data_IF_070959117256
#
_entry.id   IF_070959117256
#
_cell.length_a   1.000
_cell.length_b   1.000
_cell.length_c   1.000
_cell.angle_alpha   90.00
_cell.angle_beta   90.00
_cell.angle_gamma   90.00
#
_symmetry.space_group_name_H-M   'P 1'
#
loop_
_entity.id
_entity.type
_entity.pdbx_description
1 polymer ?
#
# COMPACT_ATOMS: atom_id res chain seq x y z
N UNK A 1 13.10 -27.31 -27.52
CA UNK A 1 11.83 -26.84 -27.26
C UNK A 1 11.60 -26.76 -25.30
N UNK A 2 12.14 -25.05 -25.27
CA UNK A 2 12.15 -25.16 -23.72
C UNK A 2 10.49 -24.56 -23.64
N UNK A 3 10.01 -25.67 -22.31
CA UNK A 3 8.77 -25.16 -21.91
C UNK A 3 9.26 -23.87 -20.47
N UNK A 4 9.05 -22.74 -21.18
CA UNK A 4 8.69 -21.43 -19.57
C UNK A 4 7.62 -20.57 -20.10
N UNK A 5 6.33 -21.05 -19.47
CA UNK A 5 4.98 -20.59 -19.84
C UNK A 5 4.23 -20.44 -17.93
N UNK A 6 4.48 -21.25 -17.63
CA UNK A 6 3.75 -21.51 -16.03
C UNK A 6 3.95 -20.46 -14.43
N UNK A 7 5.40 -20.23 -14.32
CA UNK A 7 5.90 -19.90 -13.19
C UNK A 7 5.63 -18.38 -12.98
N UNK A 8 5.64 -17.61 -14.11
CA UNK A 8 5.42 -15.76 -14.31
C UNK A 8 3.68 -15.73 -13.72
N UNK A 9 2.87 -16.45 -14.68
CA UNK A 9 1.17 -16.27 -13.85
C UNK A 9 1.00 -16.52 -12.46
N UNK A 10 1.38 -17.82 -12.19
CA UNK A 10 1.63 -18.25 -11.05
C UNK A 10 2.10 -17.27 -9.93
N UNK A 11 3.01 -16.46 -10.00
CA UNK A 11 3.64 -15.45 -9.18
C UNK A 11 3.14 -14.16 -9.16
N UNK A 12 2.59 -13.41 -10.25
CA UNK A 12 1.67 -12.85 -10.53
C UNK A 12 0.59 -12.69 -10.25
N UNK A 13 -0.01 -14.12 -9.75
CA UNK A 13 -1.40 -14.09 -9.52
C UNK A 13 -1.28 -13.92 -7.79
N UNK A 14 -0.64 -14.83 -7.28
CA UNK A 14 -0.08 -14.43 -5.84
C UNK A 14 0.02 -13.77 -5.09
N UNK A 15 0.73 -12.28 -5.93
CA UNK A 15 0.89 -11.47 -5.56
C UNK A 15 -0.38 -10.39 -5.55
N UNK A 16 -1.28 -10.41 -6.56
CA UNK A 16 -2.61 -9.81 -6.64
C UNK A 16 -3.37 -10.52 -5.71
N UNK A 17 -3.28 -12.12 -5.33
CA UNK A 17 -4.44 -12.33 -4.22
C UNK A 17 -3.90 -11.62 -2.86
N UNK A 18 -2.17 -11.78 -2.88
CA UNK A 18 -1.96 -10.71 -1.67
C UNK A 18 -2.46 -9.09 -1.58
N UNK A 19 -2.04 -8.49 -2.15
CA UNK A 19 -3.06 -7.32 -2.92
C UNK A 19 -4.72 -7.02 -2.42
N UNK A 20 -4.87 -8.14 -3.21
CA UNK A 20 -6.50 -8.17 -2.52
C UNK A 20 -6.76 -8.19 -0.96
N UNK A 21 -5.81 -9.43 -0.24
CA UNK A 21 -6.47 -9.93 1.55
C UNK A 21 -5.72 -8.77 1.74
N UNK A 22 -4.43 -7.83 1.51
CA UNK A 22 -4.45 -6.41 2.37
C UNK A 22 -5.14 -5.50 2.13
N UNK A 23 -5.92 -5.10 0.78
CA UNK A 23 -7.12 -4.54 0.21
C UNK A 23 -8.25 -4.76 1.26
N UNK A 24 -9.04 -5.72 1.49
CA UNK A 24 -9.49 -6.13 2.02
C UNK A 24 -9.86 -5.98 3.62
N UNK A 25 -8.37 -6.73 4.67
CA UNK A 25 -7.96 -6.22 5.83
C UNK A 25 -8.56 -4.89 5.94
N UNK A 26 -8.14 -3.71 5.08
CA UNK A 26 -7.95 -2.14 5.24
C UNK A 26 -8.81 -1.47 4.69
N UNK A 27 -10.22 -1.39 5.26
CA UNK A 27 -11.57 -0.63 4.21
C UNK A 27 -11.43 1.10 4.76
N UNK A 28 -10.73 1.23 6.03
CA UNK A 28 -10.75 2.62 6.44
C UNK A 28 -9.19 3.18 5.83
N UNK A 29 -9.62 3.95 5.55
CA UNK A 29 -8.66 4.98 5.35
C UNK A 29 -8.78 6.97 4.89
N UNK A 30 -7.87 7.77 6.00
CA UNK A 30 -8.32 9.03 5.82
C UNK A 30 -7.61 9.75 4.60
N UNK A 31 -6.45 9.48 4.34
CA UNK A 31 -6.38 9.78 2.29
C UNK A 31 -6.82 8.93 1.66
N UNK A 32 -6.90 7.92 1.57
CA UNK A 32 -7.91 6.76 0.78
C UNK A 32 -9.45 7.27 0.34
N UNK A 33 -9.98 7.66 1.49
CA UNK A 33 -11.58 8.58 1.54
C UNK A 33 -11.62 9.51 0.62
N UNK A 34 -10.24 10.61 1.43
CA UNK A 34 -10.19 12.01 0.27
C UNK A 34 -10.31 11.95 -1.18
N UNK A 35 -9.03 10.70 -1.16
CA UNK A 35 -8.12 10.42 -2.76
C UNK A 35 -9.77 9.92 -3.59
N UNK A 36 -10.57 8.70 -2.83
CA UNK A 36 -11.59 8.19 -3.54
C UNK A 36 -12.84 9.05 -3.79
N UNK A 37 -13.28 10.26 -2.94
CA UNK A 37 -14.42 11.30 -3.50
C UNK A 37 -13.49 12.41 -4.81
N UNK A 38 -12.36 12.43 -4.61
CA UNK A 38 -11.89 13.12 -6.02
C UNK A 38 -12.04 11.96 -7.21
N UNK A 39 -11.87 10.90 -6.92
CA UNK A 39 -12.08 9.82 -8.02
C UNK A 39 -13.55 9.40 -8.64
N UNK A 40 -14.56 9.46 -7.36
CA UNK A 40 -15.91 9.31 -7.67
C UNK A 40 -16.60 10.86 -8.57
N UNK A 41 -15.95 11.72 -7.97
CA UNK A 41 -16.73 12.77 -8.62
C UNK A 41 -15.25 13.25 -10.54
N UNK A 42 -15.00 12.28 -11.01
CA UNK A 42 -14.65 11.90 -12.37
C UNK A 42 -14.52 10.48 -12.62
N UNK A 43 -15.92 9.90 -12.78
CA UNK A 43 -16.27 8.91 -12.81
C UNK A 43 -15.91 8.12 -14.31
N UNK A 44 -15.47 9.54 -15.29
CA UNK A 44 -15.25 9.74 -16.79
C UNK A 44 -13.99 9.41 -17.12
N UNK A 45 -12.71 9.19 -16.17
CA UNK A 45 -11.79 8.75 -16.00
C UNK A 45 -11.69 7.17 -16.34
N UNK A 46 -10.94 6.50 -17.12
CA UNK A 46 -10.84 5.40 -17.08
C UNK A 46 -9.71 4.59 -15.48
N UNK A 47 -9.79 3.37 -14.77
CA UNK A 47 -8.83 3.17 -13.90
C UNK A 47 -7.55 2.92 -14.29
N UNK A 48 -7.16 2.77 -15.68
CA UNK A 48 -5.76 2.62 -15.96
C UNK A 48 -5.19 4.14 -16.25
N UNK A 49 -5.93 5.17 -15.96
CA UNK A 49 -5.08 6.37 -16.35
C UNK A 49 -5.44 6.91 -15.04
N UNK A 50 -6.59 6.79 -14.19
CA UNK A 50 -6.49 7.03 -12.59
C UNK A 50 -5.56 6.71 -11.72
N UNK A 51 -5.51 7.25 -10.90
CA UNK A 51 -4.76 6.35 -9.50
C UNK A 51 -5.34 5.91 -9.06
N UNK A 52 -6.40 6.12 -8.69
CA UNK A 52 -7.50 5.19 -7.94
C UNK A 52 -8.35 4.67 -8.34
N UNK A 53 -8.64 2.86 -8.77
CA UNK A 53 -10.07 2.60 -9.30
C UNK A 53 -11.14 2.52 -8.85
N UNK A 54 -11.75 2.85 -9.39
CA UNK A 54 -13.29 3.21 -8.75
C UNK A 54 -14.36 1.70 -7.62
N UNK A 55 -13.81 0.65 -8.10
CA UNK A 55 -13.39 0.00 -6.86
C UNK A 55 -13.21 0.40 -5.86
N UNK A 56 -11.65 0.46 -5.59
CA UNK A 56 -11.11 1.04 -4.25
C UNK A 56 -12.16 2.62 -3.79
N UNK A 57 -12.17 3.00 -4.57
CA UNK A 57 -13.04 4.09 -4.43
C UNK A 57 -14.39 4.32 -3.55
N UNK A 58 -15.20 3.49 -4.21
CA UNK A 58 -16.07 2.88 -3.81
C UNK A 58 -16.49 2.10 -2.26
N UNK A 59 -15.17 0.91 -2.19
CA UNK A 59 -14.89 0.47 -0.75
C UNK A 59 -14.08 1.89 0.21
N UNK A 60 -13.22 2.48 0.01
CA UNK A 60 -13.25 3.55 1.29
C UNK A 60 -14.47 4.35 1.33
N UNK A 61 -15.13 5.02 0.42
CA UNK A 61 -16.29 5.65 0.85
C UNK A 61 -17.73 5.03 1.25
N UNK A 62 -18.02 3.85 0.80
CA UNK A 62 -18.90 3.20 1.59
C UNK A 62 -18.14 2.72 3.22
N UNK A 63 -17.45 2.26 3.30
CA UNK A 63 -17.30 2.05 4.70
C UNK A 63 -16.64 2.70 5.70
N UNK A 64 -16.26 3.95 5.03
CA UNK A 64 -15.93 5.21 5.91
C UNK A 64 -17.30 5.91 6.02
N UNK A 65 -18.43 6.13 5.43
CA UNK A 65 -19.54 6.12 5.39
C UNK A 65 -20.91 5.33 6.76
N UNK A 66 -20.48 4.08 6.23
CA UNK A 66 -21.31 3.10 7.07
C UNK A 66 -20.42 2.98 8.58
N UNK A 67 -19.40 3.00 8.91
CA UNK A 67 -18.95 3.31 10.15
C UNK A 67 -19.13 4.88 11.06
N UNK A 68 -19.07 6.04 10.53
CA UNK A 68 -19.05 7.34 10.59
C UNK A 68 -20.19 7.84 9.80
N UNK A 69 -21.49 8.18 10.86
CA UNK A 69 -22.71 8.85 10.28
C UNK A 69 -22.67 10.61 9.89
N UNK A 70 -21.92 10.64 10.70
CA UNK A 70 -21.83 12.27 10.67
C UNK A 70 -20.17 12.11 10.40
N UNK A 71 -19.86 13.59 10.23
CA UNK A 71 -18.73 14.07 10.12
C UNK A 71 -17.38 13.42 9.89
N UNK A 72 -17.64 12.48 8.71
CA UNK A 72 -16.77 11.23 8.34
C UNK A 72 -15.64 11.37 8.40
N UNK A 73 -14.77 12.95 7.76
CA UNK A 73 -13.60 13.12 7.31
C UNK A 73 -13.01 13.99 8.98
N UNK A 74 -13.66 14.13 9.96
CA UNK A 74 -13.32 14.47 11.52
C UNK A 74 -12.74 13.03 11.59
N UNK A 75 -13.99 12.20 11.90
CA UNK A 75 -13.23 11.08 12.81
C UNK A 75 -12.65 9.98 12.37
N UNK A 76 -12.08 10.43 10.40
CA UNK A 76 -11.10 9.69 10.02
C UNK A 76 -9.65 10.45 10.38
N UNK A 77 -9.53 11.80 10.15
CA UNK A 77 -8.23 12.53 10.77
C UNK A 77 -8.46 12.48 12.21
N UNK A 78 -9.42 12.15 13.01
CA UNK A 78 -9.11 11.74 14.26
C UNK A 78 -8.52 10.40 14.63
N UNK A 79 -9.30 9.10 14.11
CA UNK A 79 -8.66 7.92 13.98
C UNK A 79 -7.16 7.72 13.48
N UNK A 80 -6.81 8.50 12.15
CA UNK A 80 -5.51 9.04 11.64
C UNK A 80 -4.31 9.46 12.41
N UNK A 81 -4.65 10.70 13.65
CA UNK A 81 -3.84 10.65 14.43
C UNK A 81 -3.65 9.76 15.73
N UNK A 82 -5.05 9.11 16.22
CA UNK A 82 -4.53 8.21 17.41
C UNK A 82 -4.03 6.81 17.00
N UNK A 83 -3.84 6.38 15.99
CA UNK A 83 -3.33 5.01 15.32
C UNK A 83 -2.28 4.82 14.78
N UNK A 84 -2.46 6.19 13.75
CA UNK A 84 -0.93 6.31 13.20
C UNK A 84 0.08 7.09 13.75
N UNK A 85 -0.24 8.46 13.61
CA UNK A 85 0.41 9.10 14.02
C UNK A 85 0.95 9.32 15.72
N UNK A 86 0.12 9.38 16.80
CA UNK A 86 0.89 9.25 17.99
C UNK A 86 1.51 7.76 18.45
N UNK A 87 2.47 7.83 18.64
CA UNK A 87 3.47 6.97 18.72
C UNK A 87 3.59 6.84 20.18
N UNK A 88 3.94 5.62 20.79
CA UNK A 88 4.41 5.37 22.47
C UNK A 88 4.75 6.09 23.21
N UNK A 89 6.13 7.19 22.93
CA UNK A 89 6.65 8.00 23.30
C UNK A 89 5.91 9.51 23.32
N UNK A 90 4.25 9.78 23.04
CA UNK A 90 3.80 10.33 22.74
C UNK A 90 4.04 11.38 21.47
N UNK A 91 4.80 11.59 20.90
CA UNK A 91 5.73 11.97 19.72
C UNK A 91 4.26 12.06 18.86
N UNK A 92 4.11 13.03 17.57
CA UNK A 92 3.45 12.73 16.49
C UNK A 92 4.13 12.39 15.24
N UNK A 93 4.09 10.99 14.07
CA UNK A 93 5.21 10.71 13.35
C UNK A 93 4.67 9.97 12.45
N UNK A 94 4.66 10.61 10.87
CA UNK A 94 4.52 9.83 9.78
C UNK A 94 4.68 8.12 9.88
N UNK A 95 4.00 7.33 9.24
CA UNK A 95 5.20 6.17 9.17
C UNK A 95 6.42 5.88 8.43
N UNK A 96 6.55 6.71 7.76
CA UNK A 96 7.70 6.82 6.69
C UNK A 96 8.61 7.35 8.04
N UNK A 97 8.65 7.99 9.05
CA UNK A 97 9.54 8.79 10.02
C UNK A 97 9.63 7.82 11.34
N UNK A 98 8.77 6.66 11.30
CA UNK A 98 8.91 5.73 12.54
C UNK A 98 10.14 5.07 12.34
N UNK A 99 10.50 4.68 13.91
CA UNK A 99 11.69 3.54 14.18
C UNK A 99 11.05 2.49 14.01
N UNK A 100 11.88 1.58 13.45
CA UNK A 100 11.23 -0.07 13.71
C UNK A 100 10.31 -0.48 14.78
N UNK A 101 10.77 0.17 16.17
CA UNK A 101 10.46 -0.31 17.15
C UNK A 101 8.92 0.29 17.22
N UNK A 102 8.62 1.64 16.45
CA UNK A 102 7.17 2.06 16.27
C UNK A 102 6.52 1.69 15.51
N UNK A 103 6.78 1.42 14.25
CA UNK A 103 6.27 0.38 13.69
C UNK A 103 5.30 -0.87 13.82
N UNK A 104 6.07 -1.50 14.73
CA UNK A 104 5.65 -2.93 15.18
C UNK A 104 4.34 -2.37 16.01
N UNK A 105 3.89 -1.23 16.61
CA UNK A 105 3.10 -0.75 17.39
C UNK A 105 1.86 0.02 16.32
N UNK A 106 1.84 1.02 15.88
CA UNK A 106 1.76 1.34 14.72
C UNK A 106 0.78 0.66 13.38
N UNK A 107 1.39 -0.59 13.06
CA UNK A 107 0.93 -1.95 12.72
C UNK A 107 -0.37 -2.86 13.24
N UNK A 108 0.04 -2.79 14.43
CA UNK A 108 -0.76 -3.60 15.33
C UNK A 108 -2.11 -2.69 15.59
N UNK A 109 -2.02 -1.53 15.85
CA UNK A 109 -3.06 -0.72 16.19
C UNK A 109 -4.02 -0.24 14.60
N UNK A 110 -3.18 -0.30 13.44
CA UNK A 110 -3.97 -0.27 12.35
C UNK A 110 -4.71 -1.31 11.87
N UNK A 111 -4.06 -2.85 11.83
CA UNK A 111 -5.23 -4.36 11.58
C UNK A 111 -6.19 -4.10 12.58
N UNK A 112 -6.31 -3.76 14.02
CA UNK A 112 -7.09 -3.63 14.99
C UNK A 112 -8.37 -3.23 14.86
N UNK A 113 -8.38 -1.82 13.85
CA UNK A 113 -9.27 -1.25 13.10
C UNK A 113 -9.64 -1.12 11.84
N UNK A 114 -9.00 -2.21 11.03
CA UNK A 114 -8.92 -1.99 9.59
C UNK A 114 -8.71 -1.09 8.86
N UNK A 115 -7.67 -0.23 9.57
CA UNK A 115 -7.66 1.19 9.01
C UNK A 115 -6.06 1.36 9.05
N UNK A 116 -5.90 2.02 7.49
CA UNK A 116 -4.35 2.21 7.29
C UNK A 116 -4.01 3.41 6.45
N UNK A 117 -3.15 3.95 6.21
CA UNK A 117 -2.36 4.99 5.30
C UNK A 117 -2.05 3.87 3.89
N UNK A 118 -1.19 5.18 2.69
CA UNK A 118 -0.40 3.69 1.89
C UNK A 118 1.02 4.12 2.54
N UNK A 119 1.45 4.49 3.37
CA UNK A 119 2.46 3.70 4.32
C UNK A 119 2.55 2.41 4.59
N UNK A 120 1.38 2.52 5.43
CA UNK A 120 1.26 0.84 6.44
C UNK A 120 0.73 -0.08 5.12
N UNK A 121 -0.39 0.35 4.41
CA UNK A 121 -0.14 -1.32 3.07
C UNK A 121 0.54 -1.16 2.30
N UNK A 122 1.78 -0.37 1.90
CA UNK A 122 2.97 -0.66 1.68
C UNK A 122 3.47 -1.51 2.17
N UNK A 123 3.99 -1.00 3.24
CA UNK A 123 4.91 -2.06 5.00
C UNK A 123 4.45 -3.74 4.92
N UNK A 124 2.83 -3.70 4.44
CA UNK A 124 1.89 -4.79 4.36
C UNK A 124 2.63 -5.54 3.45
N UNK A 125 2.25 -4.69 2.46
CA UNK A 125 2.71 -5.72 1.31
C UNK A 125 4.44 -5.98 1.25
N UNK A 126 4.56 -5.30 1.70
CA UNK A 126 6.58 -5.51 1.88
C UNK A 126 7.16 -6.91 2.66
N UNK A 127 6.11 -6.56 3.57
CA UNK A 127 6.02 -7.87 4.78
C UNK A 127 5.92 -9.13 4.19
N UNK A 128 4.81 -9.50 3.25
CA UNK A 128 4.01 -10.82 2.75
C UNK A 128 4.89 -11.50 1.54
N UNK A 129 5.62 -10.00 0.76
CA UNK A 129 6.11 -10.25 -0.34
C UNK A 129 7.60 -11.53 0.18
N UNK A 130 8.29 -10.97 0.78
CA UNK A 130 9.40 -11.30 2.03
C UNK A 130 8.84 -12.73 2.79
N UNK A 131 7.79 -12.80 3.67
CA UNK A 131 7.65 -13.59 4.49
C UNK A 131 6.68 -14.80 3.80
N UNK A 132 5.97 -14.53 3.26
CA UNK A 132 4.79 -15.43 3.03
C UNK A 132 5.24 -15.78 1.26
N UNK A 133 5.42 -15.06 0.74
CA UNK A 133 5.81 -15.29 -0.84
C UNK A 133 7.53 -15.27 -1.12
N UNK A 134 8.35 -15.28 -0.10
CA UNK A 134 9.48 -15.52 -0.85
C UNK A 134 10.25 -14.97 -1.60
N UNK A 135 9.54 -13.51 -2.02
CA UNK A 135 9.84 -12.56 -2.96
C UNK A 135 10.66 -11.38 -2.02
N UNK A 136 11.88 -11.72 -1.82
CA UNK A 136 12.81 -10.29 -1.18
C UNK A 136 13.56 -9.30 -1.70
N UNK A 137 13.21 -9.57 -3.24
CA UNK A 137 14.13 -7.94 -4.43
C UNK A 137 12.90 -7.33 -4.70
N UNK A 138 12.51 -6.52 -3.44
CA UNK A 138 11.40 -5.33 -3.60
C UNK A 138 12.37 -4.14 -2.81
N UNK A 139 11.86 -2.79 -3.14
CA UNK A 139 11.97 -1.62 -2.90
C UNK A 139 10.77 -0.95 -2.47
N UNK A 140 10.32 -0.73 -0.97
CA UNK A 140 9.16 0.23 -0.46
C UNK A 140 9.60 1.88 -1.24
N UNK A 141 8.99 2.21 -1.72
CA UNK A 141 9.28 3.49 -2.56
C UNK A 141 8.34 4.47 -1.62
N UNK A 142 9.36 6.03 -1.56
CA UNK A 142 8.05 7.13 -0.69
C UNK A 142 8.24 8.38 -1.95
N UNK A 143 6.73 8.51 -2.30
CA UNK A 143 7.00 9.06 -3.78
C UNK A 143 6.02 10.57 -3.18
N UNK A 144 7.31 11.60 -3.12
CA UNK A 144 7.15 12.98 -2.68
C UNK A 144 6.30 13.61 -3.27
N UNK A 145 5.92 13.69 -4.57
CA UNK A 145 5.73 14.21 -5.74
C UNK A 145 4.12 13.38 -5.41
N UNK A 146 4.04 12.68 -5.45
CA UNK A 146 2.66 11.88 -5.27
C UNK A 146 2.25 11.70 -4.04
N UNK A 147 2.61 11.56 -2.89
CA UNK A 147 2.78 12.07 -1.73
C UNK A 147 1.90 10.65 -1.07
N UNK A 148 2.50 9.53 -1.74
CA UNK A 148 2.17 8.11 -2.15
C UNK A 148 3.65 7.05 -1.82
N UNK A 149 2.77 6.23 -1.23
CA UNK A 149 3.65 4.73 -1.05
C UNK A 149 3.63 3.62 -1.69
N UNK A 150 4.60 3.12 -2.28
CA UNK A 150 4.11 1.58 -2.60
C UNK A 150 5.35 0.54 -3.19
N UNK A 151 5.23 -0.28 -3.10
CA UNK A 151 6.08 -1.81 -3.34
C UNK A 151 6.78 -1.71 -4.85
N UNK A 152 7.66 -1.55 -5.05
CA UNK A 152 8.25 -2.02 -6.78
C UNK A 152 9.31 -3.27 -6.51
N UNK A 153 8.81 -4.47 -7.12
CA UNK A 153 9.54 -5.73 -7.44
C UNK A 153 10.39 -5.30 -8.37
N UNK A 154 11.72 -5.76 -8.49
CA UNK A 154 13.03 -5.48 -9.12
C UNK A 154 12.49 -6.47 -10.37
N UNK A 155 13.14 -6.40 -11.48
CA UNK A 155 12.97 -7.06 -12.53
C UNK A 155 14.04 -8.68 -12.38
N UNK A 156 13.15 -9.40 -12.63
CA UNK A 156 13.30 -10.84 -12.42
C UNK A 156 12.63 -11.72 -13.18
N UNK A 157 12.69 -13.26 -13.80
CA UNK A 157 11.85 -14.05 -14.05
C UNK A 157 10.48 -14.13 -14.27
N UNK A 158 9.74 -13.14 -13.57
CA UNK A 158 8.49 -13.56 -12.87
C UNK A 158 8.03 -12.00 -13.37
N UNK A 159 9.04 -11.08 -13.28
CA UNK A 159 8.62 -9.81 -13.57
C UNK A 159 9.60 -8.89 -14.72
N UNK A 160 9.39 -9.64 -15.81
CA UNK A 160 10.59 -9.26 -16.42
C UNK A 160 11.38 -7.25 -16.70
N UNK A 161 10.13 -6.61 -16.44
CA UNK A 161 10.44 -4.78 -16.07
C UNK A 161 10.21 -4.45 -15.01
N UNK A 162 10.69 -5.09 -13.68
CA UNK A 162 9.96 -4.76 -12.33
C UNK A 162 8.53 -4.89 -12.72
N UNK A 163 7.87 -4.51 -11.64
CA UNK A 163 6.81 -4.27 -10.89
C UNK A 163 6.00 -3.12 -10.16
N UNK A 164 4.58 -2.33 -9.80
CA UNK A 164 4.44 -1.70 -8.53
C UNK A 164 3.28 -2.18 -8.27
N UNK A 165 3.69 -2.98 -6.91
CA UNK A 165 2.66 -3.32 -5.92
C UNK A 165 2.09 -2.18 -4.76
N UNK A 166 0.44 -1.95 -5.23
CA UNK A 166 -0.08 -1.04 -4.82
C UNK A 166 -1.44 -1.68 -4.42
N UNK A 167 -2.05 -1.94 -3.48
CA UNK A 167 -3.07 -2.38 -2.48
C UNK A 167 -3.96 -0.66 -2.29
N UNK A 168 -2.78 0.39 -2.14
CA UNK A 168 -4.17 1.21 -0.98
C UNK A 168 -4.61 1.81 -2.48
N UNK A 169 -4.40 2.01 -3.65
CA UNK A 169 -4.94 2.54 -4.89
C UNK A 169 -6.14 1.29 -5.56
N UNK A 170 -5.65 0.30 -4.73
CA UNK A 170 -6.31 -0.42 -6.00
C UNK A 170 -6.29 -0.83 -7.40
N UNK A 171 -4.88 -0.80 -8.17
CA UNK A 171 -4.42 -0.91 -9.11
C UNK A 171 -3.77 -2.54 -8.61
N UNK A 172 -3.44 -3.37 -7.47
CA UNK A 172 -2.98 -4.28 -7.74
C UNK A 172 -1.42 -4.54 -8.35
N UNK A 173 -0.78 -5.39 -8.49
CA UNK A 173 0.16 -5.45 -9.48
C UNK A 173 0.03 -5.08 -11.07
N UNK A 174 1.13 -4.10 -11.43
CA UNK A 174 1.51 -3.69 -13.04
C UNK A 174 2.82 -3.55 -13.31
N UNK A 175 2.51 -4.17 -14.03
CA UNK A 175 4.22 -3.85 -14.69
C UNK A 175 4.83 -2.39 -14.73
N UNK A 176 5.88 -2.23 -14.26
CA UNK A 176 6.84 -1.30 -14.52
C UNK A 176 7.36 -0.47 -15.76
N UNK A 177 6.30 -0.60 -16.67
CA UNK A 177 6.50 0.26 -18.18
C UNK A 177 6.15 1.44 -18.47
N UNK A 178 6.16 2.26 -18.87
CA UNK A 178 6.35 3.51 -19.60
C UNK A 178 4.75 4.00 -18.76
N UNK A 179 3.79 3.90 -19.23
CA UNK A 179 2.95 4.46 -18.70
C UNK A 179 2.45 4.38 -17.34
N UNK A 180 2.87 2.94 -16.70
CA UNK A 180 2.69 3.30 -15.22
C UNK A 180 4.04 3.91 -14.53
N UNK A 181 5.27 3.94 -15.11
CA UNK A 181 6.11 4.76 -14.62
C UNK A 181 5.46 6.33 -14.49
N UNK A 182 4.92 6.68 -15.75
CA UNK A 182 4.25 8.13 -16.03
C UNK A 182 3.02 8.53 -14.67
N UNK A 183 2.26 7.72 -14.77
CA UNK A 183 1.37 7.61 -14.02
C UNK A 183 1.58 7.75 -12.41
N UNK A 184 2.72 6.95 -12.10
CA UNK A 184 3.41 6.52 -10.38
C UNK A 184 4.20 7.92 -10.29
N UNK A 185 4.66 8.93 -11.34
CA UNK A 185 5.52 9.66 -11.53
C UNK A 185 7.22 9.30 -10.94
N UNK A 186 7.35 8.05 -11.50
CA UNK A 186 8.08 6.80 -11.11
C UNK A 186 9.58 7.42 -11.40
N UNK A 187 10.17 8.37 -11.16
CA UNK A 187 11.34 8.83 -11.27
C UNK A 187 12.18 9.38 -10.09
N UNK A 188 13.93 9.03 -10.19
CA UNK A 188 14.93 9.04 -9.29
C UNK A 188 14.53 10.77 -8.28
N UNK A 189 14.16 11.34 -9.01
CA UNK A 189 14.31 12.94 -8.68
C UNK A 189 12.77 12.96 -7.45
N UNK A 190 11.61 11.99 -7.84
CA UNK A 190 10.75 12.05 -7.13
C UNK A 190 10.33 11.06 -5.85
N UNK A 191 11.22 10.49 -5.79
CA UNK A 191 11.13 9.09 -4.67
C UNK A 191 12.05 9.08 -3.76
N UNK A 192 12.28 8.07 -2.24
CA UNK A 192 13.18 8.00 -1.68
C UNK A 192 12.78 6.60 -0.95
N UNK A 193 14.12 5.79 -1.08
CA UNK A 193 13.57 4.01 -0.09
C UNK A 193 13.10 4.65 1.85
N UNK A 194 12.51 3.62 1.93
CA UNK A 194 11.96 3.65 3.05
C UNK A 194 13.16 2.44 3.83
N UNK A 195 13.97 3.04 4.54
CA UNK A 195 15.16 2.11 5.39
C UNK A 195 14.35 2.04 6.97
N UNK A 196 13.66 2.62 7.08
CA UNK A 196 12.96 2.16 8.97
C UNK A 196 11.72 1.00 8.74
N UNK A 197 11.25 1.23 7.31
CA UNK A 197 10.24 -0.26 6.37
C UNK A 197 11.17 -1.61 6.68
N UNK A 198 11.87 -0.98 5.79
CA UNK A 198 12.71 -2.53 5.12
C UNK A 198 13.38 -3.57 6.36
N UNK A 199 13.78 -2.40 7.76
CA UNK A 199 14.61 -2.40 8.63
C UNK A 199 13.56 -3.73 9.41
N UNK A 200 12.14 -2.54 9.40
CA UNK A 200 11.48 -3.55 10.00
C UNK A 200 11.16 -5.00 9.75
N UNK A 201 10.80 -4.70 8.61
CA UNK A 201 10.41 -6.40 7.64
C UNK A 201 11.58 -7.33 8.23
N UNK A 202 12.95 -6.77 8.26
CA UNK A 202 13.84 -8.19 8.40
C UNK A 202 13.89 -8.39 9.94
N UNK A 203 14.06 -7.74 10.59
CA UNK A 203 14.18 -7.89 12.38
C UNK A 203 12.59 -8.47 12.91
N UNK A 204 11.65 -8.01 12.26
CA UNK A 204 10.23 -8.08 12.89
C UNK A 204 9.24 -9.13 11.78
N UNK A 205 9.11 -8.56 10.99
CA UNK A 205 8.27 -9.36 10.15
C UNK A 205 8.34 -10.20 9.83
N UNK A 206 8.78 -11.23 10.15
CA UNK A 206 8.82 -12.84 10.15
C UNK A 206 7.48 -13.40 10.85
N UNK A 207 7.49 -12.64 12.70
CA UNK A 207 6.02 -12.85 13.61
C UNK A 207 5.20 -12.42 12.87
N UNK A 208 5.10 -11.36 12.36
CA UNK A 208 3.55 -10.65 11.68
C UNK A 208 3.00 -10.95 11.16
N UNK A 209 3.07 -11.81 10.20
CA UNK A 209 2.69 -12.42 8.92
C UNK A 209 1.43 -12.72 8.90
N UNK A 210 0.08 -11.92 8.55
CA UNK A 210 -0.99 -12.36 7.93
C UNK A 210 -1.43 -14.16 7.05
N UNK A 211 -2.09 -14.78 7.81
CA UNK A 211 -2.85 -15.62 7.28
C UNK A 211 -3.70 -15.92 6.64
#
# INVERSE_FOLDING_TARGET
>A
MNRVSGSSSATWQAVNDLVEQVSERTTLSTTGYQTAMGRLNKPEKSDADALMTMRRAQQYTDSAKRTYISETLMNLADLQQRKIYRTNSGNLRGAIEMTPTQLTDCVQKCREEGFSNCDIQALEIGLHLRHKLGISDFTIYSNRKLSHNYVVIHPSNAFPKGAIVDSWTGQGVVELDFKTRLKFKHREENYAVNANMHEWIERYGQAHVID
#
